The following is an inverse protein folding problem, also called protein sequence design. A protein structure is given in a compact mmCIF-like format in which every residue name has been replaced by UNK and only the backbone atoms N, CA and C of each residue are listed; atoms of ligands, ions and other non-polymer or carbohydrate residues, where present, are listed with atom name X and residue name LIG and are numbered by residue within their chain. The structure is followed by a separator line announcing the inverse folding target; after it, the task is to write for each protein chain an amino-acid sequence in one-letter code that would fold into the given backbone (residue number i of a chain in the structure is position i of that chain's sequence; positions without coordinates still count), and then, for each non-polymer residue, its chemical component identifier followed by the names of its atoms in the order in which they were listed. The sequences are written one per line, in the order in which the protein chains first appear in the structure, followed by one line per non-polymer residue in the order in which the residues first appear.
data_IF_229660007019
#
_entry.id   IF_229660007019
#
_cell.length_a   1.000
_cell.length_b   1.000
_cell.length_c   1.000
_cell.angle_alpha   90.00
_cell.angle_beta   90.00
_cell.angle_gamma   90.00
#
_symmetry.space_group_name_H-M   'P 1'
#
loop_
_entity.id
_entity.type
_entity.pdbx_description
1 polymer ?
#
# COMPACT_ATOMS: atom_id res chain seq x y z
N UNK A 1 18.83 -14.68 16.66
CA UNK A 1 17.52 -14.79 16.79
C UNK A 1 17.01 -13.59 17.05
N UNK A 2 17.24 -12.41 17.56
CA UNK A 2 16.64 -11.24 18.01
C UNK A 2 16.00 -10.10 16.33
N UNK A 3 16.94 -10.43 15.45
CA UNK A 3 16.66 -9.89 14.11
C UNK A 3 15.89 -10.53 13.53
N UNK A 4 15.07 -11.90 13.75
CA UNK A 4 14.06 -12.76 12.57
C UNK A 4 12.53 -12.60 13.85
N UNK A 5 12.86 -12.12 15.04
CA UNK A 5 12.04 -11.99 15.82
C UNK A 5 11.40 -10.42 15.80
N UNK A 6 12.48 -9.49 15.24
CA UNK A 6 12.27 -8.23 14.90
C UNK A 6 11.22 -7.85 14.04
N UNK A 7 11.71 -9.17 12.69
CA UNK A 7 11.07 -8.71 11.59
C UNK A 7 9.66 -9.40 11.49
N UNK A 8 9.70 -10.46 12.43
CA UNK A 8 7.98 -11.19 12.68
C UNK A 8 7.30 -10.47 13.17
N UNK A 9 7.59 -9.70 14.40
CA UNK A 9 7.11 -8.55 15.03
C UNK A 9 6.52 -7.83 14.27
N UNK A 10 7.50 -6.99 13.32
CA UNK A 10 6.93 -5.73 12.56
C UNK A 10 6.04 -6.43 11.75
N UNK A 11 6.34 -7.79 10.53
CA UNK A 11 5.44 -8.04 9.86
C UNK A 11 3.50 -7.99 10.61
N UNK A 12 4.24 -8.99 11.75
CA UNK A 12 2.68 -9.56 12.60
C UNK A 12 1.98 -7.82 12.85
N UNK A 13 2.45 -7.05 13.33
CA UNK A 13 1.91 -5.50 13.53
C UNK A 13 1.28 -4.68 12.53
N UNK A 14 2.10 -4.66 11.62
CA UNK A 14 1.83 -3.96 10.33
C UNK A 14 0.45 -4.92 9.69
N UNK A 15 0.44 -5.92 9.89
CA UNK A 15 -0.49 -7.09 9.30
C UNK A 15 -2.14 -6.31 9.83
N UNK A 16 -1.74 -6.28 11.12
CA UNK A 16 -3.25 -6.28 12.10
C UNK A 16 -3.85 -5.10 12.11
N UNK A 17 -2.68 -3.93 11.97
CA UNK A 17 -3.06 -2.54 11.44
C UNK A 17 -3.87 -2.60 10.28
N UNK A 18 -3.14 -3.14 8.73
CA UNK A 18 -3.86 -3.28 7.75
C UNK A 18 -5.26 -3.71 8.03
N UNK A 19 -5.35 -4.77 8.62
CA UNK A 19 -7.05 -5.32 8.49
C UNK A 19 -8.07 -4.34 9.58
N UNK A 20 -7.25 -3.87 10.53
CA UNK A 20 -8.63 -2.77 10.82
C UNK A 20 -8.70 -1.43 10.13
N UNK A 21 -7.48 -0.87 9.56
CA UNK A 21 -7.24 0.50 8.53
C UNK A 21 -8.41 0.01 7.38
N UNK A 22 -8.80 -1.37 7.00
CA UNK A 22 -9.58 -2.29 5.70
C UNK A 22 -11.21 -1.91 6.31
N UNK A 23 -11.71 -2.44 7.64
CA UNK A 23 -12.55 -2.48 8.36
C UNK A 23 -13.07 -1.04 8.84
N UNK A 24 -12.41 -0.38 8.59
CA UNK A 24 -12.86 1.23 8.96
C UNK A 24 -13.16 2.01 8.25
N UNK A 25 -12.04 1.44 6.70
CA UNK A 25 -12.68 1.88 5.21
C UNK A 25 -14.35 1.52 4.82
N UNK A 26 -14.20 0.14 5.28
CA UNK A 26 -15.49 -0.47 4.61
C UNK A 26 -16.36 -0.10 5.31
N UNK A 27 -16.96 0.31 6.88
CA UNK A 27 -17.50 1.15 7.56
C UNK A 27 -18.10 2.62 7.42
N UNK A 28 -16.93 3.43 6.85
CA UNK A 28 -16.94 4.49 6.73
C UNK A 28 -17.86 4.45 4.89
N UNK A 29 -17.87 3.14 4.01
CA UNK A 29 -17.82 3.06 2.66
C UNK A 29 -19.74 2.94 3.18
N UNK A 30 -19.76 1.91 4.22
CA UNK A 30 -21.47 1.66 4.75
C UNK A 30 -22.15 2.26 5.40
N UNK A 31 -21.71 3.18 5.91
CA UNK A 31 -22.14 4.73 6.66
C UNK A 31 -22.58 5.13 5.70
N UNK A 32 -22.11 5.91 4.47
CA UNK A 32 -22.43 7.06 3.74
C UNK A 32 -23.39 6.23 2.69
N UNK A 33 -23.65 4.58 2.28
CA UNK A 33 -24.60 4.06 2.04
C UNK A 33 -25.79 4.22 2.60
N UNK A 34 -26.07 4.26 4.06
CA UNK A 34 -27.28 4.29 4.61
C UNK A 34 -27.92 5.97 5.31
N UNK A 35 -26.94 6.44 4.63
CA UNK A 35 -27.38 8.56 4.47
C UNK A 35 -28.22 8.77 3.12
N UNK A 36 -27.87 7.63 2.47
CA UNK A 36 -28.48 8.10 1.03
C UNK A 36 -30.11 7.51 1.04
N UNK A 37 -30.73 7.64 2.10
CA UNK A 37 -32.47 7.55 2.38
C UNK A 37 -32.59 8.94 1.98
N UNK A 38 -34.25 9.10 0.54
CA UNK A 38 -33.67 10.69 0.32
C UNK A 38 -34.67 11.32 1.36
N UNK A 39 -33.69 11.95 2.29
CA UNK A 39 -34.71 13.15 2.75
C UNK A 39 -33.94 14.21 2.29
N UNK A 40 -35.38 14.71 1.58
CA UNK A 40 -34.95 15.91 0.77
C UNK A 40 -34.65 17.26 2.01
N UNK A 41 -34.09 18.26 1.96
CA UNK A 41 -33.68 19.14 2.82
C UNK A 41 -32.94 19.95 1.34
N UNK A 42 -33.19 20.43 1.04
CA UNK A 42 -32.60 21.53 0.62
C UNK A 42 -31.68 22.94 1.29
N UNK A 43 -30.84 23.26 1.51
CA UNK A 43 -30.50 24.44 1.23
C UNK A 43 -29.04 24.73 2.07
N UNK A 44 -28.15 25.39 1.15
CA UNK A 44 -26.91 26.54 1.04
C UNK A 44 -25.85 26.18 2.02
N UNK A 45 -24.92 25.54 0.99
CA UNK A 45 -23.83 26.99 1.39
C UNK A 45 -22.69 26.88 0.27
N UNK A 46 -22.65 26.58 -0.81
CA UNK A 46 -21.95 27.45 -2.12
C UNK A 46 -21.67 28.65 -2.38
N UNK A 47 -21.11 29.47 -1.94
CA UNK A 47 -20.52 30.42 -1.56
C UNK A 47 -19.88 30.40 -3.51
N UNK A 48 -20.57 30.82 -4.32
CA UNK A 48 -20.35 31.46 -5.98
C UNK A 48 -19.81 32.56 -5.43
N UNK A 49 -18.00 32.69 -5.43
CA UNK A 49 -17.33 33.54 -6.19
C UNK A 49 -16.59 33.40 -7.50
N UNK A 50 -17.64 33.64 -8.38
CA UNK A 50 -17.59 34.08 -9.92
C UNK A 50 -16.00 34.74 -9.64
N UNK A 51 -15.30 34.78 -9.97
CA UNK A 51 -14.39 36.41 -10.43
C UNK A 51 -13.46 35.92 -11.82
N UNK A 52 -14.56 36.33 -12.59
CA UNK A 52 -13.88 36.66 -14.02
C UNK A 52 -13.32 37.64 -14.23
N UNK A 53 -12.25 37.39 -14.23
CA UNK A 53 -11.07 38.22 -14.62
C UNK A 53 -11.03 38.25 -16.43
N UNK A 54 -11.96 39.20 -16.68
CA UNK A 54 -11.68 39.85 -18.46
C UNK A 54 -10.26 40.25 -18.20
N UNK A 55 -9.52 39.38 -19.25
CA UNK A 55 -8.50 39.36 -20.03
C UNK A 55 -8.58 39.13 -21.41
N UNK A 56 -8.86 40.47 -21.94
CA UNK A 56 -8.97 41.12 -23.38
C UNK A 56 -7.11 41.72 -23.85
N UNK A 57 -6.92 40.92 -24.73
CA UNK A 57 -6.04 41.50 -25.99
C UNK A 57 -4.32 41.88 -25.55
N UNK A 58 -3.94 41.55 -27.13
CA UNK A 58 -2.99 41.73 -27.34
C UNK A 58 -1.28 40.91 -27.46
N UNK A 59 -0.98 40.07 -28.71
CA UNK A 59 0.13 40.67 -28.88
C UNK A 59 1.30 40.72 -28.30
N UNK A 60 2.50 39.65 -28.07
CA UNK A 60 3.58 40.05 -27.73
C UNK A 60 4.49 38.75 -27.34
N UNK A 61 5.68 37.80 -28.74
CA UNK A 61 6.14 37.63 -28.34
C UNK A 61 7.11 36.88 -27.11
N UNK A 62 7.90 35.75 -27.40
CA UNK A 62 8.90 34.79 -26.63
C UNK A 62 8.33 34.05 -25.64
N UNK A 63 8.44 33.01 -25.66
CA UNK A 63 8.40 31.83 -24.54
C UNK A 63 9.28 31.58 -23.54
N UNK A 64 9.28 33.08 -22.58
CA UNK A 64 10.39 32.99 -21.81
C UNK A 64 9.89 31.97 -20.40
N UNK A 65 10.13 31.12 -20.21
CA UNK A 65 10.71 30.33 -18.98
C UNK A 65 9.35 29.91 -18.17
N UNK A 66 9.13 28.68 -18.23
CA UNK A 66 8.15 27.91 -17.33
C UNK A 66 9.10 27.45 -16.31
N UNK A 67 9.84 28.11 -15.50
CA UNK A 67 10.81 27.68 -14.34
C UNK A 67 10.04 27.43 -13.08
N UNK A 68 8.93 28.72 -12.68
CA UNK A 68 8.55 28.70 -11.63
C UNK A 68 7.21 27.75 -11.25
N UNK A 69 6.88 27.25 -12.25
CA UNK A 69 5.32 26.62 -12.07
C UNK A 69 6.02 25.18 -11.70
N UNK A 70 7.32 24.84 -12.49
CA UNK A 70 7.60 23.24 -12.57
C UNK A 70 8.06 22.95 -11.16
N UNK A 71 8.86 24.22 -10.63
CA UNK A 71 9.41 24.09 -9.20
C UNK A 71 8.44 23.90 -8.27
N UNK A 72 7.55 24.05 -7.93
CA UNK A 72 6.47 24.52 -7.25
C UNK A 72 5.64 22.69 -7.06
N UNK A 73 5.49 22.64 -8.71
CA UNK A 73 4.73 21.21 -8.55
C UNK A 73 6.16 19.94 -8.06
N UNK A 74 7.21 20.36 -8.53
CA UNK A 74 8.09 19.32 -7.78
C UNK A 74 8.61 19.04 -6.42
N UNK A 75 8.10 20.27 -5.95
CA UNK A 75 8.67 20.33 -4.05
C UNK A 75 7.02 19.52 -3.63
N UNK A 76 5.82 20.20 -4.45
CA UNK A 76 4.27 19.51 -4.01
C UNK A 76 4.51 17.98 -4.21
N UNK A 77 5.26 17.71 -5.21
CA UNK A 77 5.58 15.93 -5.35
C UNK A 77 6.07 15.23 -4.40
N UNK A 78 7.36 15.90 -4.02
CA UNK A 78 8.08 15.40 -2.87
C UNK A 78 7.27 14.90 -1.60
N UNK A 79 6.24 16.36 -1.55
CA UNK A 79 5.42 16.04 -0.17
C UNK A 79 4.70 14.90 -0.59
N UNK A 80 4.23 15.20 -1.16
CA UNK A 80 2.93 13.59 -1.86
C UNK A 80 3.28 12.58 -1.45
N UNK A 81 4.20 12.58 -2.25
CA UNK A 81 5.42 11.28 -1.76
C UNK A 81 5.80 10.66 -0.20
N UNK A 82 5.86 11.97 0.10
CA UNK A 82 6.52 11.40 1.63
C UNK A 82 5.39 11.32 2.52
N UNK A 83 4.15 11.82 2.38
CA UNK A 83 2.44 11.35 2.49
C UNK A 83 2.37 10.21 2.44
N UNK A 84 2.53 9.73 0.81
CA UNK A 84 2.15 7.99 0.61
C UNK A 84 2.71 7.05 1.31
N UNK A 85 4.24 7.35 1.57
CA UNK A 85 4.97 6.30 2.34
C UNK A 85 5.00 6.68 3.94
N UNK A 86 3.59 7.44 4.42
CA UNK A 86 3.80 7.76 6.32
C UNK A 86 2.71 6.18 6.64
N UNK A 87 3.61 5.59 7.45
CA UNK A 87 3.16 4.70 8.24
C UNK A 87 2.29 5.18 9.86
N UNK A 88 2.33 6.78 9.45
CA UNK A 88 1.49 7.20 10.43
C UNK A 88 0.01 6.86 10.79
N UNK A 89 -0.52 6.65 11.38
CA UNK A 89 -1.76 5.92 12.24
C UNK A 89 -3.44 7.03 12.03
N UNK A 90 -4.13 7.15 10.73
CA UNK A 90 -4.90 7.81 10.50
C UNK A 90 -4.59 8.67 9.53
N UNK A 91 -3.27 8.68 8.11
CA UNK A 91 -3.11 9.03 7.14
C UNK A 91 -4.01 8.51 6.52
N UNK A 92 -4.19 9.45 5.05
CA UNK A 92 -5.18 8.62 3.92
C UNK A 92 -4.75 7.74 2.96
N UNK A 93 -3.82 7.51 2.36
CA UNK A 93 -2.51 6.39 2.37
C UNK A 93 -2.67 5.39 2.96
N UNK A 94 -2.49 5.09 4.57
CA UNK A 94 -2.03 4.58 5.42
C UNK A 94 -1.83 3.06 4.63
N UNK A 95 -3.44 2.56 4.53
CA UNK A 95 -3.10 1.07 3.72
C UNK A 95 -2.23 0.98 2.67
N UNK A 96 -2.25 1.62 2.04
CA UNK A 96 -0.95 1.69 0.87
C UNK A 96 0.58 1.45 1.44
N UNK A 97 0.73 2.59 2.39
CA UNK A 97 1.97 2.32 2.88
C UNK A 97 2.64 0.94 4.27
N UNK A 98 1.26 1.00 4.38
CA UNK A 98 1.39 -0.44 5.19
C UNK A 98 1.61 -1.98 4.45
N UNK A 99 0.79 -2.13 3.20
CA UNK A 99 0.86 -2.79 2.02
C UNK A 99 2.59 -3.08 1.47
N UNK A 100 3.10 -1.92 0.97
CA UNK A 100 4.91 -1.64 0.99
C UNK A 100 5.50 -1.84 1.86
N UNK A 101 5.48 -1.45 3.54
CA UNK A 101 6.04 -1.82 4.28
C UNK A 101 6.04 -3.30 4.64
N UNK A 102 4.92 -4.11 4.48
CA UNK A 102 4.73 -5.72 4.18
C UNK A 102 5.73 -6.06 3.41
N UNK A 103 5.59 -5.95 2.42
CA UNK A 103 6.19 -6.41 0.76
C UNK A 103 7.28 -6.72 1.33
N UNK A 104 8.13 -4.86 1.34
CA UNK A 104 9.41 -4.25 2.12
C UNK A 104 10.20 -6.14 2.98
N UNK A 105 9.24 -5.95 4.03
CA UNK A 105 10.10 -7.05 4.92
C UNK A 105 9.66 -8.53 4.47
N UNK A 106 8.62 -8.81 3.70
CA UNK A 106 8.71 -10.25 3.17
C UNK A 106 9.84 -10.37 2.10
N UNK A 107 10.29 -9.34 0.85
CA UNK A 107 11.54 -9.59 0.52
C UNK A 107 12.64 -9.16 0.91
N UNK A 108 12.85 -8.62 1.85
CA UNK A 108 14.32 -8.76 2.83
C UNK A 108 14.35 -9.78 3.62
N UNK A 109 13.43 -10.39 4.12
CA UNK A 109 13.30 -11.63 4.65
C UNK A 109 13.79 -13.26 3.64
N UNK A 110 13.00 -12.86 2.83
CA UNK A 110 13.20 -13.64 1.43
C UNK A 110 15.00 -13.82 0.75
N UNK A 111 15.54 -12.80 1.12
CA UNK A 111 16.95 -12.66 0.74
C UNK A 111 18.04 -13.06 1.44
N UNK A 112 17.26 -13.23 2.53
CA UNK A 112 18.23 -14.05 3.54
C UNK A 112 18.62 -15.52 3.62
N UNK A 113 17.84 -16.17 3.02
CA UNK A 113 17.86 -17.96 2.20
C UNK A 113 19.26 -18.20 2.21
N UNK A 114 20.22 -17.04 1.44
CA UNK A 114 21.48 -17.46 0.83
C UNK A 114 22.27 -17.08 2.04
N UNK A 115 22.16 -15.83 3.34
CA UNK A 115 22.91 -16.04 4.34
C UNK A 115 22.64 -16.68 5.55
N UNK A 116 21.39 -17.07 5.66
CA UNK A 116 20.55 -18.48 6.57
C UNK A 116 21.72 -19.43 5.89
N UNK A 117 21.60 -19.92 5.03
CA UNK A 117 22.12 -21.33 4.41
C UNK A 117 23.92 -21.62 4.74
N UNK A 118 24.40 -20.42 4.46
CA UNK A 118 25.67 -19.99 5.12
C UNK A 118 25.86 -20.00 6.16
N UNK A 119 25.47 -19.82 6.90
CA UNK A 119 25.34 -19.70 8.48
C UNK A 119 25.60 -20.97 9.17
N UNK A 120 24.22 -21.65 8.61
CA UNK A 120 24.04 -23.55 8.93
C UNK A 120 24.98 -24.19 8.74
N UNK A 121 25.92 -24.17 7.62
CA UNK A 121 26.94 -24.81 7.67
C UNK A 121 27.71 -24.78 8.38
N UNK A 122 28.39 -23.81 8.26
CA UNK A 122 29.68 -23.01 9.58
C UNK A 122 28.97 -23.26 10.64
N UNK A 123 27.76 -23.11 11.08
CA UNK A 123 27.80 -23.93 12.51
C UNK A 123 27.37 -25.59 12.62
N UNK A 124 27.40 -25.67 11.52
CA UNK A 124 27.23 -27.68 11.63
C UNK A 124 29.20 -28.09 11.30
N UNK A 125 30.31 -26.87 10.68
CA UNK A 125 31.23 -27.51 10.68
C UNK A 125 31.55 -27.30 11.94
N UNK A 126 31.27 -26.22 13.07
CA UNK A 126 31.78 -26.07 14.40
C UNK A 126 31.28 -27.00 15.21
N UNK A 127 30.32 -27.95 15.01
CA UNK A 127 29.51 -28.53 15.91
C UNK A 127 28.56 -27.97 16.71
N UNK A 128 27.82 -26.89 16.58
CA UNK A 128 26.96 -26.25 16.80
C UNK A 128 25.82 -26.52 16.37
N UNK A 129 25.25 -28.22 16.25
CA UNK A 129 24.02 -28.10 16.17
C UNK A 129 22.83 -27.86 16.43
N UNK A 130 22.44 -27.82 18.08
CA UNK A 130 21.44 -27.38 18.56
C UNK A 130 21.03 -26.07 18.08
N UNK A 131 22.27 -24.84 17.63
CA UNK A 131 22.27 -23.84 17.40
C UNK A 131 21.74 -23.69 15.98
N UNK A 132 21.95 -24.43 14.77
CA UNK A 132 21.59 -25.04 13.59
C UNK A 132 20.27 -24.51 13.67
N UNK A 133 20.10 -26.26 14.34
CA UNK A 133 18.66 -26.17 14.85
C UNK A 133 18.12 -25.25 14.94
N UNK A 134 18.04 -24.48 16.27
CA UNK A 134 17.42 -23.11 16.74
C UNK A 134 17.26 -22.52 15.50
N UNK A 135 18.12 -22.02 14.65
CA UNK A 135 18.02 -21.10 13.83
C UNK A 135 17.05 -21.79 12.31
N UNK A 136 17.45 -22.73 11.93
CA UNK A 136 17.00 -23.17 10.41
C UNK A 136 15.20 -23.41 11.40
N UNK A 137 14.90 -23.79 12.39
CA UNK A 137 13.20 -23.88 12.83
C UNK A 137 13.10 -21.95 12.77
N UNK A 138 13.44 -21.52 13.25
CA UNK A 138 12.80 -19.90 13.86
C UNK A 138 12.78 -19.46 12.60
N UNK A 139 13.66 -19.14 11.42
CA UNK A 139 13.91 -18.94 10.21
C UNK A 139 12.69 -19.25 9.40
N UNK A 140 12.19 -20.89 9.69
CA UNK A 140 11.54 -21.75 8.67
C UNK A 140 10.10 -21.14 8.88
N UNK A 141 9.72 -21.23 10.33
CA UNK A 141 8.15 -20.75 11.02
C UNK A 141 8.17 -18.91 10.59
N UNK A 142 9.15 -18.48 10.45
CA UNK A 142 9.36 -16.73 9.99
C UNK A 142 8.71 -17.26 8.38
N UNK A 143 9.45 -17.60 7.39
CA UNK A 143 8.87 -17.81 6.73
C UNK A 143 7.16 -18.37 6.08
N UNK A 144 6.97 -19.66 6.59
CA UNK A 144 5.30 -19.74 6.73
C UNK A 144 4.53 -18.79 7.21
N UNK A 145 4.73 -18.18 8.57
CA UNK A 145 3.57 -17.13 9.00
C UNK A 145 3.95 -15.94 8.02
N UNK A 146 4.63 -15.82 7.27
CA UNK A 146 4.65 -14.92 6.54
C UNK A 146 3.92 -15.46 4.86
N UNK A 147 4.19 -16.54 4.33
CA UNK A 147 3.39 -17.18 3.60
C UNK A 147 1.94 -17.59 3.57
N UNK A 148 1.71 -18.30 4.85
CA UNK A 148 -0.29 -17.82 5.24
C UNK A 148 -0.65 -16.65 4.98
N UNK A 149 0.02 -15.94 5.58
CA UNK A 149 -0.36 -14.05 5.38
C UNK A 149 -0.96 -13.52 4.42
N UNK A 150 0.15 -14.37 3.45
CA UNK A 150 0.34 -13.17 1.94
C UNK A 150 -1.07 -13.51 1.30
N UNK A 151 -2.63 -14.30 0.88
CA UNK A 151 -3.45 -14.57 0.59
C UNK A 151 -4.78 -13.80 1.05
N UNK A 152 -4.02 -13.31 2.76
CA UNK A 152 -5.25 -12.56 3.44
C UNK A 152 -4.85 -11.22 3.26
N UNK A 153 -3.48 -10.94 3.27
CA UNK A 153 -2.89 -9.39 2.42
C UNK A 153 -3.35 -9.18 1.50
N UNK A 154 -3.10 -10.31 0.25
CA UNK A 154 -3.63 -9.65 -1.17
C UNK A 154 -4.91 -9.98 -1.69
N UNK A 155 -5.93 -9.91 -1.10
CA UNK A 155 -7.41 -9.87 -1.34
C UNK A 155 -7.81 -9.25 -2.63
N UNK A 156 -8.35 -9.57 -3.52
CA UNK A 156 -8.70 -9.25 -4.76
C UNK A 156 -9.68 -8.29 -4.76
N UNK A 157 -10.64 -8.81 -3.29
CA UNK A 157 -12.13 -7.51 -3.03
C UNK A 157 -11.57 -5.79 -2.85
N UNK A 158 -10.02 -6.31 -2.17
CA UNK A 158 -10.40 -4.47 -1.57
C UNK A 158 -9.95 -3.98 -2.61
N UNK A 159 -8.98 -4.49 -3.77
CA UNK A 159 -8.30 -3.81 -5.27
C UNK A 159 -9.05 -3.60 -5.96
N UNK A 160 -10.69 -3.63 -6.21
CA UNK A 160 -11.97 -3.32 -7.28
C UNK A 160 -12.51 -2.02 -6.57
N UNK A 161 -12.54 -2.42 -5.01
CA UNK A 161 -13.19 -1.06 -4.46
C UNK A 161 -12.72 0.43 -4.60
N UNK A 162 -11.91 0.49 -5.53
CA UNK A 162 -11.39 2.14 -6.17
C UNK A 162 -11.55 1.96 -7.28
N UNK A 163 -12.14 1.47 -8.50
CA UNK A 163 -11.44 1.04 -9.79
C UNK A 163 -13.15 0.88 -10.24
N UNK A 164 -14.08 0.10 -9.76
CA UNK A 164 -15.68 0.36 -10.40
C UNK A 164 -16.26 1.42 -11.40
N UNK A 165 -16.32 2.01 -12.05
CA UNK A 165 -16.81 3.04 -12.44
C UNK A 165 -18.53 2.28 -11.75
N UNK A 166 -19.15 2.66 -11.12
CA UNK A 166 -20.85 2.59 -11.12
C UNK A 166 -21.69 3.01 -11.84
N UNK A 167 -21.70 2.39 -13.01
CA UNK A 167 -22.48 2.54 -14.52
C UNK A 167 -23.46 1.04 -14.72
N UNK A 168 -24.40 1.22 -13.56
CA UNK A 168 -25.97 0.51 -13.33
C UNK A 168 -26.99 1.54 -14.10
N UNK A 169 -27.70 0.91 -14.38
CA UNK A 169 -29.43 0.96 -15.13
C UNK A 169 -29.74 2.54 -14.04
N UNK A 170 -29.17 2.28 -12.91
CA UNK A 170 -29.83 3.28 -11.90
C UNK A 170 -28.85 4.51 -11.54
N UNK A 171 -27.44 4.58 -12.29
CA UNK A 171 -26.76 5.90 -12.10
C UNK A 171 -27.07 6.69 -12.74
N UNK A 172 -27.27 7.99 -11.66
CA UNK A 172 -27.76 9.05 -12.05
C UNK A 172 -26.14 9.78 -12.89
N UNK A 173 -26.70 11.02 -13.65
CA UNK A 173 -24.93 11.58 -14.17
C UNK A 173 -24.20 12.06 -12.98
N UNK A 174 -25.22 12.58 -12.55
CA UNK A 174 -23.79 13.00 -10.63
C UNK A 174 -23.30 11.51 -10.18
N UNK A 175 -23.73 10.27 -10.32
CA UNK A 175 -23.03 9.10 -9.26
C UNK A 175 -22.07 9.06 -11.05
N UNK A 176 -21.93 8.79 -11.81
CA UNK A 176 -20.85 8.65 -13.06
C UNK A 176 -20.41 9.48 -13.06
N UNK A 177 -20.15 10.88 -12.68
CA UNK A 177 -19.03 11.89 -12.76
C UNK A 177 -18.61 12.15 -11.77
N UNK A 178 -18.91 11.65 -10.33
CA UNK A 178 -18.06 11.70 -9.21
C UNK A 178 -17.48 10.49 -9.83
N UNK A 179 -18.08 9.47 -10.29
CA UNK A 179 -16.77 8.16 -9.94
C UNK A 179 -15.61 8.31 -11.33
N UNK A 180 -15.67 9.11 -12.02
CA UNK A 180 -15.04 9.86 -12.96
C UNK A 180 -13.89 10.48 -12.47
N UNK A 181 -14.37 11.31 -11.52
CA UNK A 181 -13.64 12.61 -10.22
C UNK A 181 -12.40 11.32 -9.66
N UNK A 182 -13.01 10.34 -8.96
CA UNK A 182 -12.41 9.86 -8.21
C UNK A 182 -11.63 8.84 -8.99
N UNK A 183 -11.69 8.51 -9.92
CA UNK A 183 -10.66 7.89 -11.21
C UNK A 183 -9.28 8.91 -11.50
N UNK A 184 -9.94 10.52 -11.68
CA UNK A 184 -8.95 11.45 -12.13
C UNK A 184 -7.95 11.38 -10.76
N UNK A 185 -7.87 10.93 -9.86
CA UNK A 185 -7.08 10.47 -8.68
C UNK A 185 -6.23 9.42 -8.84
N UNK A 186 -6.11 8.87 -10.10
CA UNK A 186 -5.49 8.17 -10.60
C UNK A 186 -4.00 7.10 -9.82
N UNK A 187 -4.23 6.54 -9.03
CA UNK A 187 -3.09 5.71 -8.36
C UNK A 187 -2.31 5.57 -9.41
N UNK A 188 -1.05 5.67 -9.04
CA UNK A 188 -0.08 5.87 -10.61
C UNK A 188 0.45 4.54 -10.45
N UNK A 189 0.57 4.20 -12.40
CA UNK A 189 1.27 3.13 -12.44
C UNK A 189 2.21 2.02 -11.33
N UNK A 190 2.49 2.62 -10.63
CA UNK A 190 3.91 2.19 -9.51
C UNK A 190 2.93 1.38 -8.65
N UNK A 191 1.60 2.13 -8.19
CA UNK A 191 0.87 0.95 -7.31
C UNK A 191 -0.33 0.18 -7.48
N UNK A 192 0.18 -0.13 -9.24
CA UNK A 192 -0.64 -1.64 -9.16
C UNK A 192 0.17 -2.72 -9.04
N UNK A 193 1.91 -2.59 -8.91
CA UNK A 193 2.65 -3.57 -8.14
C UNK A 193 2.59 -3.91 -6.97
N UNK A 194 2.54 -2.70 -6.24
CA UNK A 194 1.94 -3.24 -4.42
C UNK A 194 1.06 -4.13 -4.61
N UNK A 195 0.06 -4.16 -5.24
CA UNK A 195 -1.54 -5.25 -5.34
C UNK A 195 -0.55 -6.78 -5.69
N UNK A 196 0.48 -6.53 -6.34
CA UNK A 196 0.97 -8.28 -6.52
C UNK A 196 1.59 -8.85 -5.48
N UNK A 197 0.87 -9.54 -4.67
CA UNK A 197 1.94 -9.99 -3.76
C UNK A 197 3.60 -10.88 -4.15
N UNK A 198 4.15 -10.29 -3.02
CA UNK A 198 6.04 -10.66 -2.99
C UNK A 198 5.91 -12.74 -3.38
N UNK A 199 6.68 -12.71 -4.28
CA UNK A 199 7.03 -14.24 -4.22
C UNK A 199 8.38 -15.22 -3.20
N UNK A 200 7.68 -15.66 -2.91
CA UNK A 200 8.43 -16.32 -1.94
C UNK A 200 8.81 -17.70 -2.59
N UNK A 201 10.52 -17.88 -2.57
CA UNK A 201 10.51 -19.31 -3.89
C UNK A 201 10.86 -20.38 -2.47
N UNK A 202 9.26 -21.21 -3.06
CA UNK A 202 9.50 -22.68 -1.79
C UNK A 202 10.73 -23.39 -2.71
N UNK A 203 11.46 -23.51 -3.90
CA UNK A 203 12.53 -24.05 -4.49
C UNK A 203 13.86 -23.89 -4.20
N UNK A 204 13.85 -22.91 -3.37
CA UNK A 204 15.48 -22.46 -3.13
C UNK A 204 15.48 -23.48 -1.66
N UNK A 205 16.79 -24.54 -1.67
CA UNK A 205 16.98 -25.27 -1.37
C UNK A 205 17.94 -24.41 0.22
N UNK A 206 17.22 -23.79 1.38
CA UNK A 206 18.02 -22.74 1.82
C UNK A 206 18.07 -23.99 3.56
N UNK A 207 17.58 -24.97 3.29
CA UNK A 207 17.73 -25.96 4.65
C UNK A 207 18.91 -26.63 4.24
N UNK A 208 19.31 -27.38 5.94
CA UNK A 208 20.52 -27.99 5.77
C UNK A 208 20.05 -29.47 6.48
N UNK A 209 19.61 -30.60 5.45
CA UNK A 209 18.93 -32.14 5.74
C UNK A 209 20.10 -32.86 6.97
N UNK A 210 21.03 -32.43 6.90
CA UNK A 210 22.62 -32.90 8.08
C UNK A 210 21.68 -32.34 9.41
N UNK A 211 21.31 -31.37 9.66
CA UNK A 211 20.73 -30.53 10.93
C UNK A 211 19.14 -30.85 10.85
N UNK A 212 18.41 -32.30 10.34
CA UNK A 212 17.30 -32.58 10.83
C UNK A 212 16.47 -33.19 12.11
#
# INVERSE_FOLDING_TARGET
MAFLDSQTATFSRHKKRLLVVRELKEQAQQAHLDDDVPRGRESDLFSETSSVVSGSDMSGKYPHSNSRISARSSKNRRKAERKKHSLKEGSPLEDLALLEALNEVVQGTEKLKDEIHQILKVLFLFEFDEKGRELQKAFEDTLQLMERSLPEIWTLTHQQNSAAPVLGPNSTANSIMASYQQQKTSVPVLDAELFIPPKINQKTQWKLNLLE
#
